data_IF_433371116393
#
_entry.id   IF_433371116393
#
_cell.length_a   1.000
_cell.length_b   1.000
_cell.length_c   1.000
_cell.angle_alpha   90.00
_cell.angle_beta   90.00
_cell.angle_gamma   90.00
#
_symmetry.space_group_name_H-M   'P 1'
#
loop_
_entity.id
_entity.type
_entity.pdbx_description
1 polymer ?
#
# COMPACT_ATOMS: atom_id res chain seq x y z
N UNK A 1 -10.06 17.96 -10.91
CA UNK A 1 -11.12 17.59 -9.90
C UNK A 1 -12.73 19.12 -9.95
N UNK A 2 -11.84 19.99 -9.88
CA UNK A 2 -13.45 21.36 -10.05
C UNK A 2 -14.21 20.54 -11.48
N UNK A 3 -14.22 20.34 -12.43
CA UNK A 3 -14.85 19.97 -13.62
C UNK A 3 -15.70 18.22 -13.52
N UNK A 4 -14.64 17.42 -12.55
CA UNK A 4 -15.29 15.80 -12.02
C UNK A 4 -16.23 16.56 -10.84
N UNK A 5 -16.00 17.61 -10.14
CA UNK A 5 -17.13 17.76 -9.25
C UNK A 5 -18.27 18.30 -10.01
N UNK A 6 -17.69 19.13 -11.18
CA UNK A 6 -19.21 19.85 -11.58
C UNK A 6 -19.88 18.40 -12.33
N UNK A 7 -19.10 18.16 -12.95
CA UNK A 7 -19.89 16.94 -13.73
C UNK A 7 -20.97 16.26 -12.74
N UNK A 8 -20.32 16.08 -11.71
CA UNK A 8 -21.49 14.88 -11.20
C UNK A 8 -22.28 15.85 -10.85
N UNK A 9 -21.98 16.98 -10.13
CA UNK A 9 -23.22 17.33 -9.60
C UNK A 9 -24.20 17.81 -10.49
N UNK A 10 -23.87 18.42 -11.72
CA UNK A 10 -24.49 18.20 -13.15
C UNK A 10 -25.31 16.98 -13.25
N UNK A 11 -25.04 15.67 -13.31
CA UNK A 11 -25.17 14.06 -12.49
C UNK A 11 -26.36 14.18 -11.58
N UNK A 12 -26.52 14.81 -10.70
CA UNK A 12 -27.58 15.06 -9.57
C UNK A 12 -26.90 14.12 -8.27
N UNK A 13 -25.36 14.22 -8.70
CA UNK A 13 -24.65 13.84 -7.31
C UNK A 13 -24.44 14.88 -6.49
N UNK A 14 -23.77 14.73 -5.22
CA UNK A 14 -23.94 15.61 -4.27
C UNK A 14 -21.96 15.95 -4.94
N UNK A 15 -21.73 15.47 -5.72
CA UNK A 15 -20.29 16.28 -5.69
C UNK A 15 -19.00 14.96 -6.72
N UNK A 16 -18.27 14.98 -6.32
CA UNK A 16 -17.19 13.50 -7.04
C UNK A 16 -17.69 12.44 -6.17
N UNK A 17 -17.76 10.98 -6.95
CA UNK A 17 -17.97 10.23 -6.31
C UNK A 17 -17.16 9.17 -5.70
N UNK A 18 -16.00 9.35 -6.13
CA UNK A 18 -14.51 9.33 -5.81
C UNK A 18 -14.17 9.38 -4.84
N UNK A 19 -13.25 9.00 -3.84
CA UNK A 19 -12.65 9.73 -2.42
C UNK A 19 -11.28 10.02 -3.43
N UNK A 20 -10.49 9.80 -3.98
CA UNK A 20 -9.27 10.02 -4.79
C UNK A 20 -9.22 9.96 -5.94
N UNK A 21 -8.77 10.92 -6.38
CA UNK A 21 -8.73 11.11 -8.22
C UNK A 21 -7.04 11.63 -8.23
N UNK A 22 -5.77 11.00 -9.27
CA UNK A 22 -5.03 10.94 -9.64
C UNK A 22 -5.11 11.44 -11.08
N UNK A 23 -4.31 12.48 -11.27
CA UNK A 23 -3.85 13.23 -12.86
C UNK A 23 -2.95 12.90 -13.45
N UNK A 24 -2.94 12.74 -14.26
CA UNK A 24 -2.00 12.58 -15.16
C UNK A 24 -0.26 13.35 -14.97
N UNK A 25 -0.29 14.24 -14.35
CA UNK A 25 0.95 14.79 -13.83
C UNK A 25 1.05 14.44 -12.48
N UNK A 26 0.67 13.06 -11.92
CA UNK A 26 1.11 12.88 -10.65
C UNK A 26 0.14 13.55 -9.66
N UNK A 27 -0.56 14.40 -9.68
CA UNK A 27 -1.08 14.77 -8.28
C UNK A 27 -2.72 13.77 -7.88
N UNK A 28 -2.18 13.99 -6.71
CA UNK A 28 -3.88 13.49 -5.70
C UNK A 28 -4.62 14.52 -5.73
N UNK A 29 -5.91 14.24 -5.78
CA UNK A 29 -7.16 14.88 -5.49
C UNK A 29 -8.05 14.48 -4.16
N UNK A 30 -8.29 15.04 -3.74
CA UNK A 30 -9.28 14.09 -2.66
C UNK A 30 -10.48 14.75 -2.97
N UNK A 31 -11.52 13.79 -3.08
CA UNK A 31 -12.94 13.98 -3.27
C UNK A 31 -13.60 13.74 -2.08
N UNK A 32 -14.32 12.60 -1.96
CA UNK A 32 -15.46 12.46 -0.80
C UNK A 32 -14.42 11.72 0.05
N UNK A 33 -14.72 12.26 2.22
CA UNK A 33 -13.50 11.83 2.67
C UNK A 33 -14.10 10.21 2.91
N UNK A 34 -13.23 9.90 3.33
CA UNK A 34 -12.84 8.13 3.05
C UNK A 34 -14.06 7.27 4.29
N UNK A 35 -14.29 8.11 4.90
CA UNK A 35 -15.47 7.79 5.94
C UNK A 35 -16.96 8.12 5.59
N UNK A 36 -17.06 8.50 4.49
CA UNK A 36 -18.32 8.88 3.94
C UNK A 36 -18.75 8.21 2.56
N UNK A 37 -19.76 7.43 2.42
CA UNK A 37 -20.49 6.52 1.40
C UNK A 37 -19.95 7.61 -0.04
N UNK A 38 -19.67 6.70 -0.65
CA UNK A 38 -18.92 7.20 -2.28
C UNK A 38 -20.20 6.76 -3.22
N UNK A 39 -19.66 7.20 -4.32
CA UNK A 39 -20.59 7.50 -5.64
C UNK A 39 -19.83 6.40 -6.75
N UNK A 40 -18.99 5.55 -6.61
CA UNK A 40 -18.00 5.09 -7.59
C UNK A 40 -18.34 3.85 -8.05
N UNK A 41 -18.86 2.54 -7.65
CA UNK A 41 -18.93 1.37 -7.58
C UNK A 41 -20.55 1.01 -6.90
N UNK A 42 -22.33 1.17 -7.26
CA UNK A 42 -22.98 0.39 -7.01
C UNK A 42 -22.99 -0.53 -6.54
N UNK A 43 -22.61 -1.66 -7.23
CA UNK A 43 -22.64 -3.14 -7.48
C UNK A 43 -21.87 -3.58 -6.36
N UNK A 44 -22.84 -5.15 -5.85
CA UNK A 44 -22.35 -5.76 -4.66
C UNK A 44 -22.16 -4.57 -3.03
N UNK A 45 -23.00 -3.17 -3.09
CA UNK A 45 -22.76 -2.24 -2.31
C UNK A 45 -21.03 -2.03 -1.97
N UNK A 46 -20.00 -2.03 -3.36
CA UNK A 46 -19.28 -1.04 -2.90
C UNK A 46 -18.76 0.25 -2.37
N UNK A 47 -19.72 1.49 -2.63
CA UNK A 47 -20.03 2.58 -2.67
C UNK A 47 -19.96 2.85 -1.05
N UNK A 48 -20.26 1.91 -0.30
CA UNK A 48 -20.09 1.96 1.41
C UNK A 48 -19.02 0.99 2.35
N UNK A 49 -18.43 0.23 1.42
CA UNK A 49 -17.90 -0.94 2.03
C UNK A 49 -16.01 -0.70 1.09
N UNK A 50 -16.00 0.35 0.12
CA UNK A 50 -14.29 0.59 -0.36
C UNK A 50 -14.07 1.70 -0.62
N UNK A 51 -12.67 2.00 -1.27
CA UNK A 51 -12.48 3.31 -1.13
C UNK A 51 -12.12 3.46 -2.70
N UNK A 52 -12.84 4.32 -3.37
CA UNK A 52 -12.59 4.34 -4.86
C UNK A 52 -11.74 5.76 -5.07
N UNK A 53 -11.04 5.15 -5.80
CA UNK A 53 -9.80 6.16 -6.99
C UNK A 53 -9.86 5.64 -7.81
N UNK A 54 -10.27 7.66 -9.08
CA UNK A 54 -10.09 7.20 -10.15
C UNK A 54 -8.89 7.75 -10.66
N UNK A 55 -8.52 7.51 -11.85
CA UNK A 55 -7.18 8.16 -12.72
C UNK A 55 -8.01 8.73 -14.06
N UNK A 56 -7.12 10.04 -14.21
CA UNK A 56 -7.64 10.74 -15.25
C UNK A 56 -7.30 9.82 -16.44
N UNK A 57 -8.24 10.03 -17.06
CA UNK A 57 -8.00 9.37 -18.74
C UNK A 57 -8.60 8.99 -19.11
N UNK A 58 -8.60 8.27 -20.58
CA UNK A 58 -9.74 7.14 -21.42
C UNK A 58 -9.01 6.24 -21.80
N UNK A 59 -8.47 5.25 -20.71
CA UNK A 59 -7.86 3.90 -21.16
C UNK A 59 -8.44 2.50 -21.39
N UNK A 60 -9.90 3.02 -22.22
CA UNK A 60 -10.85 1.99 -22.73
C UNK A 60 -10.94 2.84 -24.94
N UNK A 61 -10.89 1.53 -25.46
CA UNK A 61 -11.75 1.60 -26.51
C UNK A 61 -13.01 2.51 -27.20
N UNK A 62 -12.68 3.81 -26.73
CA UNK A 62 -13.97 5.01 -27.22
C UNK A 62 -12.80 5.69 -28.37
N UNK A 63 -12.69 5.06 -29.36
CA UNK A 63 -12.28 5.95 -31.17
C UNK A 63 -11.39 7.29 -30.29
N UNK A 64 -12.02 8.53 -30.56
CA UNK A 64 -11.24 9.49 -30.69
C UNK A 64 -10.52 10.06 -29.15
N UNK A 65 -11.46 9.28 -28.13
CA UNK A 65 -10.83 9.51 -26.87
C UNK A 65 -10.17 9.14 -26.05
N UNK A 66 -9.88 7.52 -26.53
CA UNK A 66 -9.11 6.29 -26.38
C UNK A 66 -7.40 7.01 -25.76
N UNK A 67 -6.89 6.57 -24.78
CA UNK A 67 -5.32 7.25 -24.76
C UNK A 67 -4.79 5.51 -24.50
N UNK A 68 -3.75 5.00 -25.19
CA UNK A 68 -3.21 3.87 -25.24
C UNK A 68 -2.11 3.98 -23.95
N UNK A 69 -1.50 4.65 -22.83
CA UNK A 69 -0.65 4.88 -22.05
C UNK A 69 -0.76 5.48 -20.94
N UNK A 70 -0.82 4.87 -19.69
CA UNK A 70 -0.92 5.45 -18.57
C UNK A 70 0.63 6.16 -18.28
N UNK A 71 0.44 7.65 -17.92
CA UNK A 71 1.63 8.24 -17.62
C UNK A 71 2.43 8.00 -16.61
N UNK A 72 3.75 7.54 -16.28
CA UNK A 72 4.58 7.48 -15.21
C UNK A 72 4.12 7.79 -14.24
N UNK A 73 4.39 9.16 -14.13
CA UNK A 73 3.92 9.80 -12.57
C UNK A 73 2.62 9.75 -12.52
N UNK A 74 1.82 9.65 -13.14
CA UNK A 74 0.67 9.15 -12.22
C UNK A 74 0.37 7.76 -11.92
N UNK A 75 1.25 6.54 -12.54
CA UNK A 75 1.09 5.21 -12.32
C UNK A 75 1.52 5.48 -10.84
N UNK A 76 2.73 5.85 -10.88
CA UNK A 76 3.96 6.03 -9.77
C UNK A 76 2.48 6.37 -8.42
N UNK A 77 1.95 7.70 -9.08
CA UNK A 77 1.43 8.29 -7.87
C UNK A 77 0.16 7.13 -7.00
N UNK A 78 -0.50 6.93 -8.06
CA UNK A 78 -1.40 5.44 -8.03
C UNK A 78 -0.89 4.44 -7.23
N UNK A 79 0.61 3.75 -7.48
CA UNK A 79 0.60 2.87 -6.32
C UNK A 79 1.31 3.14 -5.25
N UNK A 80 1.92 4.26 -5.01
CA UNK A 80 2.12 5.04 -3.96
C UNK A 80 1.05 4.98 -2.75
N UNK A 81 -0.19 6.21 -3.45
CA UNK A 81 -1.34 6.04 -3.10
C UNK A 81 -1.87 4.81 -2.40
N UNK A 82 -1.84 3.94 -3.43
CA UNK A 82 -2.43 2.43 -3.14
C UNK A 82 -1.95 1.91 -2.30
N UNK A 83 -0.78 1.91 -1.91
CA UNK A 83 0.30 1.00 -0.62
C UNK A 83 -0.10 1.76 0.55
N UNK A 84 -0.43 2.83 0.48
CA UNK A 84 -0.41 4.05 1.96
C UNK A 84 -2.24 3.74 2.28
N UNK A 85 -3.21 3.66 1.48
CA UNK A 85 -4.05 3.26 1.96
C UNK A 85 -4.41 1.48 2.42
N UNK A 86 -4.03 0.99 1.57
CA UNK A 86 -3.74 -0.47 2.39
C UNK A 86 -3.13 -0.80 3.59
N UNK A 87 -1.88 0.22 3.65
CA UNK A 87 -1.30 -0.25 5.43
C UNK A 87 -2.12 0.57 6.43
N UNK A 88 -2.85 2.09 6.12
CA UNK A 88 -3.77 3.03 6.47
C UNK A 88 -4.86 1.88 7.29
N UNK A 89 -5.91 1.63 6.14
CA UNK A 89 -6.71 0.61 6.54
C UNK A 89 -6.75 -0.95 6.95
N UNK A 90 -5.87 -1.47 6.34
CA UNK A 90 -5.20 -2.78 6.60
C UNK A 90 -5.94 -3.43 5.53
N UNK A 91 -6.28 -3.05 4.23
CA UNK A 91 -6.37 -3.54 3.15
C UNK A 91 -5.60 -4.44 2.21
N UNK A 92 -5.39 -6.14 2.86
CA UNK A 92 -4.85 -6.38 1.86
C UNK A 92 -5.25 -6.07 0.26
N UNK A 93 -3.78 -6.79 -0.43
CA UNK A 93 -3.51 -6.61 -1.97
C UNK A 93 -4.32 -7.03 -2.91
N UNK A 94 -5.45 -8.37 -2.13
CA UNK A 94 -5.55 -9.15 -2.90
C UNK A 94 -7.07 -8.38 -2.88
N UNK A 95 -7.15 -7.36 -2.16
CA UNK A 95 -8.76 -6.54 -2.41
C UNK A 95 -9.02 -5.05 -2.95
N UNK A 96 -7.40 -5.38 -3.80
CA UNK A 96 -7.63 -4.05 -4.66
C UNK A 96 -8.27 -4.70 -5.70
N UNK A 97 -9.14 -4.13 -6.56
CA UNK A 97 -10.04 -4.70 -7.36
C UNK A 97 -10.47 -3.63 -8.29
N UNK A 98 -11.03 -3.39 -9.41
CA UNK A 98 -11.19 -3.23 -10.73
C UNK A 98 -12.66 -3.09 -10.62
N UNK A 99 -13.29 -1.73 -11.16
CA UNK A 99 -14.72 -1.52 -11.77
C UNK A 99 -15.54 -2.78 -12.39
N UNK A 100 -14.77 -3.15 -12.94
CA UNK A 100 -15.12 -4.20 -13.74
C UNK A 100 -15.09 -5.13 -13.17
N UNK A 101 -14.26 -5.76 -12.24
CA UNK A 101 -14.43 -6.93 -11.50
C UNK A 101 -16.28 -7.45 -10.50
N UNK A 102 -16.65 -6.09 -10.11
CA UNK A 102 -18.05 -5.79 -9.78
C UNK A 102 -18.85 -5.29 -10.58
N UNK A 103 -19.08 -4.79 -11.62
CA UNK A 103 -19.74 -4.25 -12.41
C UNK A 103 -19.35 -4.40 -14.38
N UNK A 104 -19.29 -5.83 -14.18
CA UNK A 104 -18.75 -6.42 -16.02
C UNK A 104 -19.67 -6.05 -17.06
N UNK A 105 -20.50 -5.35 -16.78
CA UNK A 105 -20.64 -4.24 -18.47
C UNK A 105 -20.17 -2.81 -18.39
N UNK A 106 -19.30 -2.62 -17.36
CA UNK A 106 -18.04 -1.55 -17.06
C UNK A 106 -16.70 -2.01 -17.52
N UNK A 107 -15.80 -1.36 -18.60
CA UNK A 107 -14.84 -1.93 -18.60
C UNK A 107 -13.49 -0.75 -17.77
N UNK A 108 -14.14 -0.43 -16.96
CA UNK A 108 -13.16 0.59 -15.90
C UNK A 108 -12.35 -0.31 -15.25
N UNK A 109 -10.79 0.04 -15.51
CA UNK A 109 -10.08 1.22 -15.51
C UNK A 109 -10.12 1.22 -16.86
N UNK A 110 -10.45 0.22 -17.86
CA UNK A 110 -10.01 0.65 -19.46
C UNK A 110 -8.93 -0.95 -19.58
N UNK A 111 -9.19 -1.31 -21.14
CA UNK A 111 -8.40 -2.47 -21.61
C UNK A 111 -6.81 -1.91 -21.62
N UNK A 112 -6.71 -0.59 -21.41
CA UNK A 112 -5.14 -0.40 -21.69
C UNK A 112 -4.35 0.35 -20.25
N UNK A 113 -5.29 0.12 -19.36
CA UNK A 113 -4.70 -0.12 -18.08
C UNK A 113 -4.33 -0.99 -17.99
N UNK A 114 -2.55 -1.11 -17.61
CA UNK A 114 -1.99 -1.97 -17.26
C UNK A 114 -1.84 -2.71 -15.71
N UNK A 115 -2.83 -3.05 -15.51
CA UNK A 115 -3.13 -3.78 -14.26
C UNK A 115 -2.63 -5.25 -13.65
N UNK A 116 -2.23 -5.79 -14.55
CA UNK A 116 -1.10 -6.90 -13.72
C UNK A 116 0.29 -6.03 -13.26
N UNK A 117 0.62 -5.53 -14.22
CA UNK A 117 1.99 -3.83 -13.83
C UNK A 117 1.53 -3.17 -12.84
N UNK A 118 0.40 -2.55 -12.79
CA UNK A 118 -0.21 -2.00 -11.31
C UNK A 118 -0.04 -3.31 -10.11
N UNK A 119 -0.45 -4.12 -10.25
CA UNK A 119 -0.81 -4.97 -9.18
C UNK A 119 0.50 -5.79 -8.57
N UNK A 120 1.14 -5.69 -9.60
CA UNK A 120 2.96 -6.53 -9.09
C UNK A 120 3.39 -5.74 -8.49
N UNK A 121 3.41 -4.75 -8.49
CA UNK A 121 3.67 -3.04 -7.64
C UNK A 121 3.24 -2.79 -6.26
N UNK A 122 2.10 -3.89 -5.65
CA UNK A 122 1.07 -3.25 -4.82
C UNK A 122 1.86 -4.60 -3.65
N UNK A 123 2.30 -5.65 -4.29
CA UNK A 123 3.02 -6.96 -3.86
C UNK A 123 3.73 -6.29 -2.53
N UNK A 124 3.53 -6.26 -1.12
CA UNK A 124 4.22 -6.10 -0.34
C UNK A 124 5.59 -7.01 -0.15
N UNK A 125 6.89 -7.42 -0.86
CA UNK A 125 6.86 -8.45 -0.22
C UNK A 125 7.76 -7.77 1.34
N UNK A 126 7.81 -8.78 1.68
CA UNK A 126 7.98 -8.35 3.47
C UNK A 126 9.31 -8.33 3.40
N UNK A 127 9.27 -6.80 4.17
CA UNK A 127 10.84 -6.38 4.63
C UNK A 127 10.97 -7.63 5.84
N UNK A 128 12.61 -7.76 6.01
CA UNK A 128 12.56 -8.17 7.23
C UNK A 128 12.28 -7.04 8.03
N UNK A 129 11.95 -7.49 9.03
CA UNK A 129 11.76 -6.57 10.04
C UNK A 129 13.30 -6.05 10.60
N UNK A 130 13.68 -4.85 10.41
CA UNK A 130 14.59 -4.43 11.05
C UNK A 130 15.57 -5.20 11.99
N UNK A 131 16.51 -5.58 12.55
CA UNK A 131 17.03 -6.22 13.54
C UNK A 131 17.06 -5.68 14.35
N UNK A 132 16.83 -5.72 15.64
CA UNK A 132 17.17 -5.19 16.90
C UNK A 132 18.27 -4.93 17.48
N UNK A 133 19.00 -3.67 18.02
CA UNK A 133 20.36 -3.39 18.26
C UNK A 133 20.85 -5.09 18.92
N UNK A 134 20.05 -5.77 19.75
CA UNK A 134 19.96 -6.59 20.99
C UNK A 134 20.60 -7.86 20.00
N UNK A 135 19.58 -8.35 18.89
CA UNK A 135 19.84 -9.20 17.83
C UNK A 135 21.14 -8.92 17.47
N UNK A 136 21.34 -8.06 16.48
CA UNK A 136 23.11 -7.59 15.95
C UNK A 136 24.18 -7.70 17.06
N UNK A 137 23.99 -7.40 18.22
CA UNK A 137 24.79 -7.60 19.23
C UNK A 137 24.79 -9.32 19.70
N UNK A 138 23.98 -9.83 19.60
CA UNK A 138 24.26 -11.42 20.10
C UNK A 138 25.20 -11.69 18.76
N UNK A 139 24.39 -11.48 17.36
CA UNK A 139 25.27 -12.25 15.54
C UNK A 139 26.87 -11.81 16.17
N UNK A 140 26.84 -10.70 17.01
CA UNK A 140 28.34 -10.00 16.82
C UNK A 140 28.89 -10.93 18.17
N UNK A 141 28.31 -11.36 18.96
CA UNK A 141 29.07 -12.24 19.62
C UNK A 141 29.13 -13.71 19.73
N UNK A 142 28.34 -13.97 18.80
CA UNK A 142 28.60 -15.47 17.67
C UNK A 142 29.67 -15.41 16.71
N UNK A 143 29.91 -14.30 16.05
CA UNK A 143 30.59 -13.85 15.35
C UNK A 143 31.98 -14.30 15.32
N UNK A 144 32.58 -13.69 16.66
CA UNK A 144 33.77 -13.42 18.01
C UNK A 144 33.83 -14.45 18.56
N UNK A 145 32.99 -15.71 18.06
CA UNK A 145 33.46 -16.57 19.27
C UNK A 145 32.97 -17.04 20.39
N UNK A 146 32.22 -15.63 20.90
CA UNK A 146 32.46 -15.27 22.67
C UNK A 146 30.84 -15.95 23.30
N UNK A 147 30.21 -16.19 22.32
CA UNK A 147 29.14 -16.93 22.56
C UNK A 147 28.86 -17.80 21.54
N UNK A 148 28.51 -19.38 22.03
CA UNK A 148 27.95 -19.87 21.46
C UNK A 148 26.39 -20.26 20.08
N UNK A 149 25.88 -19.73 20.95
CA UNK A 149 24.62 -19.86 20.45
C UNK A 149 23.67 -18.58 20.84
N UNK A 150 22.73 -17.69 20.49
CA UNK A 150 21.93 -16.64 21.18
C UNK A 150 21.06 -16.98 21.61
N UNK A 151 20.83 -18.66 21.49
CA UNK A 151 19.14 -18.94 22.40
C UNK A 151 18.81 -18.71 24.19
N UNK A 152 19.71 -18.65 24.59
CA UNK A 152 20.18 -18.57 26.54
C UNK A 152 19.84 -17.18 26.41
N UNK A 153 19.99 -15.94 25.63
CA UNK A 153 20.08 -14.89 25.60
C UNK A 153 18.46 -14.32 25.56
N UNK A 154 18.24 -14.80 24.21
CA UNK A 154 17.03 -14.90 23.56
C UNK A 154 15.74 -15.40 24.43
N UNK A 155 15.95 -16.34 25.29
CA UNK A 155 15.21 -16.44 26.34
C UNK A 155 14.94 -16.31 27.55
N UNK A 156 15.83 -14.81 27.69
CA UNK A 156 15.95 -13.76 28.79
C UNK A 156 15.92 -12.03 28.22
N UNK A 157 15.32 -12.40 27.29
CA UNK A 157 14.99 -10.53 26.64
C UNK A 157 15.10 -9.95 27.79
N UNK A 158 13.88 -9.88 28.47
CA UNK A 158 13.10 -8.87 29.49
C UNK A 158 13.38 -8.96 30.59
N UNK A 159 14.75 -10.32 30.72
CA UNK A 159 15.17 -9.74 32.52
C UNK A 159 16.80 -9.08 32.36
N UNK A 160 17.31 -8.35 33.37
CA UNK A 160 18.23 -7.83 33.35
C UNK A 160 19.52 -9.03 33.76
N UNK A 161 20.76 -8.59 32.73
CA UNK A 161 21.89 -9.77 32.73
C UNK A 161 22.46 -9.91 34.02
N UNK A 162 22.82 -11.01 34.52
CA UNK A 162 23.28 -11.43 35.96
C UNK A 162 24.94 -11.17 35.81
N UNK A 163 25.27 -10.73 36.83
CA UNK A 163 26.52 -10.68 37.08
C UNK A 163 27.56 -12.13 36.79
N UNK A 164 27.27 -13.29 36.85
CA UNK A 164 27.94 -14.89 36.22
C UNK A 164 27.54 -14.17 34.75
N UNK A 165 25.99 -13.85 34.19
CA UNK A 165 26.78 -13.72 32.51
C UNK A 165 27.27 -12.50 32.43
N UNK A 166 27.61 -11.54 32.79
CA UNK A 166 28.72 -10.58 32.36
C UNK A 166 30.03 -11.02 32.82
N UNK A 167 30.20 -12.00 33.84
CA UNK A 167 31.54 -12.52 34.18
C UNK A 167 32.04 -13.50 32.90
N UNK A 168 31.28 -14.25 32.61
CA UNK A 168 31.12 -15.10 31.27
C UNK A 168 31.90 -14.41 30.05
N UNK A 169 30.81 -13.41 29.83
CA UNK A 169 31.05 -12.74 28.40
C UNK A 169 32.43 -12.11 28.63
N UNK A 170 32.95 -11.67 29.73
CA UNK A 170 33.64 -10.18 29.62
C UNK A 170 35.11 -11.53 29.59
N UNK A 171 35.29 -12.62 30.44
CA UNK A 171 36.55 -13.44 30.76
C UNK A 171 36.65 -14.10 28.90
N UNK A 172 35.69 -13.87 28.35
CA UNK A 172 36.15 -14.44 26.70
C UNK A 172 36.72 -13.05 25.90
N UNK A 173 36.38 -12.01 26.68
CA UNK A 173 36.72 -10.32 25.88
C UNK A 173 37.97 -10.31 26.42
N UNK A 174 38.14 -10.08 27.42
CA UNK A 174 39.22 -9.53 27.81
C UNK A 174 40.55 -11.01 28.10
N UNK A 175 41.83 -10.69 26.92
CA UNK A 175 42.88 -11.28 27.01
C UNK A 175 43.66 -9.98 27.57
#
# INVERSE_FOLDING_TARGET
MNDIHKWHLNNGWEGCGYHFFVSKDGNVYEGRPVNVIGAHCKEQNMNSRSIGICIEGCYEDYAKQTEKEVPKAQLDTLVELTKYLMQTYNIASTNVKRHCDFASYKKCPGNYFTWDGFKSRLVVVEQPKEKTWQEQGLETLVAKGIISEPTHWKSKWEEPATVKDMIGILAKIVR
#
